data_IF_530106659218
#
_entry.id   IF_530106659218
#
_cell.length_a   1.000
_cell.length_b   1.000
_cell.length_c   1.000
_cell.angle_alpha   90.00
_cell.angle_beta   90.00
_cell.angle_gamma   90.00
#
_symmetry.space_group_name_H-M   'P 1'
#
loop_
_entity.id
_entity.type
_entity.pdbx_description
1 polymer ?
#
# COMPACT_ATOMS: atom_id res chain seq x y z
N UNK A 1 30.11 -16.01 -37.45
CA UNK A 1 30.21 -14.79 -37.82
C UNK A 1 28.71 -14.63 -38.59
N UNK A 2 28.08 -14.69 -37.80
CA UNK A 2 26.26 -13.85 -38.03
C UNK A 2 25.82 -13.48 -36.91
N UNK A 3 25.69 -12.09 -36.46
CA UNK A 3 25.63 -11.68 -35.28
C UNK A 3 24.22 -11.42 -35.35
N UNK A 4 23.69 -11.27 -33.64
CA UNK A 4 22.39 -10.36 -33.91
C UNK A 4 21.16 -10.91 -33.75
N UNK A 5 20.62 -11.46 -32.88
CA UNK A 5 19.31 -10.81 -31.85
C UNK A 5 18.78 -10.12 -31.98
N UNK A 6 17.72 -10.81 -32.68
CA UNK A 6 16.20 -9.97 -33.10
C UNK A 6 14.96 -9.79 -32.74
N UNK A 7 15.55 -8.61 -31.15
CA UNK A 7 14.79 -8.15 -30.22
C UNK A 7 14.85 -7.26 -31.09
N UNK A 8 14.15 -6.96 -32.21
CA UNK A 8 14.07 -5.72 -32.79
C UNK A 8 12.59 -4.85 -33.96
N UNK A 9 12.00 -5.89 -33.37
CA UNK A 9 10.40 -5.54 -34.05
C UNK A 9 9.78 -5.06 -33.20
N UNK A 10 10.20 -3.96 -32.22
CA UNK A 10 9.39 -2.58 -31.51
C UNK A 10 8.29 -2.63 -33.36
N UNK A 11 7.02 -3.09 -32.39
CA UNK A 11 6.09 -2.99 -33.47
C UNK A 11 5.31 -1.67 -33.03
N UNK A 12 5.91 0.03 -33.04
CA UNK A 12 5.42 0.76 -33.11
C UNK A 12 4.94 0.77 -34.25
N UNK A 13 3.19 1.60 -34.65
CA UNK A 13 2.45 1.66 -35.15
C UNK A 13 1.25 1.48 -35.46
N UNK A 14 0.53 -0.08 -35.02
CA UNK A 14 -0.79 -0.27 -35.17
C UNK A 14 -1.05 -1.39 -33.87
N UNK A 15 -1.48 -0.58 -32.87
CA UNK A 15 -2.19 -1.62 -31.77
C UNK A 15 -4.23 -1.74 -32.10
N UNK A 16 -3.98 -2.54 -32.96
CA UNK A 16 -5.19 -3.13 -33.19
C UNK A 16 -6.46 -3.68 -32.40
N UNK A 17 -7.01 -3.26 -31.67
CA UNK A 17 -8.47 -3.14 -30.36
C UNK A 17 -9.02 -4.80 -30.76
N UNK A 18 -8.86 -5.23 -32.13
CA UNK A 18 -9.33 -6.48 -32.60
C UNK A 18 -8.53 -7.89 -31.97
N UNK A 19 -7.27 -7.91 -31.43
CA UNK A 19 -6.40 -8.66 -31.27
C UNK A 19 -6.87 -9.17 -29.29
N UNK A 20 -7.35 -10.32 -29.53
CA UNK A 20 -7.56 -11.07 -28.30
C UNK A 20 -6.31 -10.59 -27.36
N UNK A 21 -4.99 -10.86 -27.55
CA UNK A 21 -3.96 -10.74 -26.27
C UNK A 21 -3.76 -9.47 -25.76
N UNK A 22 -4.07 -8.26 -26.71
CA UNK A 22 -3.89 -6.97 -26.37
C UNK A 22 -4.68 -6.77 -25.60
N UNK A 23 -6.16 -7.08 -26.02
CA UNK A 23 -7.40 -7.02 -25.30
C UNK A 23 -6.97 -7.29 -23.59
N UNK A 24 -7.04 -9.12 -23.72
CA UNK A 24 -6.56 -9.66 -22.56
C UNK A 24 -5.33 -8.85 -21.23
N UNK A 25 -4.39 -8.49 -21.88
CA UNK A 25 -2.88 -7.60 -21.44
C UNK A 25 -3.65 -5.95 -20.58
N UNK A 26 -3.78 -5.47 -21.87
CA UNK A 26 -4.50 -4.13 -21.30
C UNK A 26 -5.56 -4.33 -19.85
N UNK A 27 -6.92 -5.57 -19.74
CA UNK A 27 -7.37 -5.90 -18.41
C UNK A 27 -6.97 -6.18 -17.76
N UNK A 28 -6.11 -7.12 -17.52
CA UNK A 28 -4.94 -7.48 -16.34
C UNK A 28 -3.92 -6.24 -16.07
N UNK A 29 -3.46 -5.75 -16.85
CA UNK A 29 -2.76 -4.54 -16.43
C UNK A 29 -3.85 -3.29 -15.91
N UNK A 30 -4.66 -3.53 -16.11
CA UNK A 30 -5.09 -1.58 -15.37
C UNK A 30 -5.56 -2.49 -14.02
N UNK A 31 -6.09 -4.48 -13.94
CA UNK A 31 -6.42 -4.53 -12.59
C UNK A 31 -5.41 -4.76 -11.74
N UNK A 32 -3.87 -4.51 -12.24
CA UNK A 32 -2.69 -4.90 -11.05
C UNK A 32 -3.11 -3.79 -10.51
N UNK A 33 -2.93 -2.13 -10.51
CA UNK A 33 -3.00 -1.13 -9.31
C UNK A 33 -3.89 -1.33 -8.56
N UNK A 34 -5.07 -1.68 -9.19
CA UNK A 34 -6.60 -2.19 -8.35
C UNK A 34 -5.86 -2.93 -6.98
N UNK A 35 -5.55 -4.22 -7.64
CA UNK A 35 -5.14 -4.89 -6.69
C UNK A 35 -4.44 -4.86 -5.37
N UNK A 36 -3.11 -3.85 -5.75
CA UNK A 36 -2.27 -3.78 -4.72
C UNK A 36 -2.47 -2.37 -4.10
N UNK A 37 -3.35 -1.74 -4.61
CA UNK A 37 -4.41 -0.37 -3.46
C UNK A 37 -5.15 -1.19 -2.50
N UNK A 38 -5.72 -2.32 -2.70
CA UNK A 38 -6.22 -3.11 -1.77
C UNK A 38 -5.88 -3.85 -0.89
N UNK A 39 -4.51 -4.23 -1.41
CA UNK A 39 -3.96 -4.72 -0.30
C UNK A 39 -2.89 -4.07 0.90
N UNK A 40 -2.64 -2.65 0.35
CA UNK A 40 -2.10 -1.75 0.85
C UNK A 40 -3.28 -0.97 1.70
N UNK A 41 -4.38 -0.48 1.19
CA UNK A 41 -5.44 -0.48 2.10
C UNK A 41 -5.58 -1.01 3.57
N UNK A 42 -5.52 -2.32 3.45
CA UNK A 42 -6.14 -3.61 4.21
C UNK A 42 -4.70 -3.39 5.47
N UNK A 43 -3.23 -3.37 4.83
CA UNK A 43 -2.86 -3.23 5.59
C UNK A 43 -2.41 -1.94 6.72
N UNK A 44 -2.48 -0.93 5.77
CA UNK A 44 -2.55 0.25 6.88
C UNK A 44 -4.01 0.65 7.58
N UNK A 45 -5.73 -0.29 7.54
CA UNK A 45 -6.12 -0.39 8.04
C UNK A 45 -5.90 -0.85 9.76
N UNK A 46 -5.60 -2.29 9.41
CA UNK A 46 -5.47 -2.61 10.61
C UNK A 46 -4.05 -2.20 11.50
N UNK A 47 -2.81 -1.24 11.41
CA UNK A 47 -1.98 -0.10 11.48
C UNK A 47 -2.50 0.50 12.38
N UNK A 48 -3.72 1.16 11.85
CA UNK A 48 -4.48 1.87 12.28
C UNK A 48 -5.45 1.95 13.48
N UNK A 49 -6.04 1.18 12.89
CA UNK A 49 -6.87 0.31 14.59
C UNK A 49 -6.07 0.27 16.25
N UNK A 50 -4.95 -0.27 15.26
CA UNK A 50 -3.98 -0.41 16.77
C UNK A 50 -3.53 0.43 17.24
N UNK A 51 -3.45 1.61 16.29
CA UNK A 51 -2.83 2.80 17.13
C UNK A 51 -3.81 3.62 17.54
N UNK A 52 -5.23 4.00 17.06
CA UNK A 52 -6.72 4.26 17.84
C UNK A 52 -7.11 3.34 19.11
N UNK A 53 -7.16 2.00 18.87
CA UNK A 53 -6.97 1.55 20.39
C UNK A 53 -6.16 1.73 21.67
N UNK A 54 -4.97 2.29 20.75
CA UNK A 54 -3.78 2.75 22.05
C UNK A 54 -3.76 4.86 22.62
N UNK A 55 -4.08 5.01 21.73
CA UNK A 55 -4.52 6.81 21.91
C UNK A 55 -6.04 6.30 22.50
N UNK A 56 -6.66 5.64 22.44
CA UNK A 56 -7.74 5.67 23.49
C UNK A 56 -7.82 4.57 24.74
N UNK A 57 -7.30 3.94 24.46
CA UNK A 57 -6.51 3.62 26.17
C UNK A 57 -5.92 4.76 26.89
N UNK A 58 -5.02 5.70 26.26
CA UNK A 58 -4.38 6.72 26.80
C UNK A 58 -4.94 7.52 27.75
N UNK A 59 -6.06 7.79 26.97
CA UNK A 59 -7.50 8.98 26.94
C UNK A 59 -8.18 8.53 28.19
N UNK A 60 -8.48 7.58 28.03
CA UNK A 60 -9.00 6.95 29.35
C UNK A 60 -8.30 6.83 30.82
N UNK A 61 -7.05 6.33 30.93
CA UNK A 61 -6.38 5.92 31.79
C UNK A 61 -5.86 7.42 32.09
N UNK A 62 -5.61 8.32 31.19
CA UNK A 62 -5.13 9.52 32.19
C UNK A 62 -5.59 10.86 30.83
N UNK A 63 -6.55 11.07 31.84
CA UNK A 63 -7.52 12.24 30.99
C UNK A 63 -7.04 13.40 31.31
N UNK A 64 -6.23 13.67 31.81
CA UNK A 64 -4.83 14.97 32.35
C UNK A 64 -4.30 15.00 30.71
N UNK A 65 -4.21 13.95 30.14
CA UNK A 65 -3.46 14.55 28.67
C UNK A 65 -4.70 15.26 28.05
N UNK A 66 -5.85 15.19 27.85
CA UNK A 66 -6.84 16.26 26.78
C UNK A 66 -6.65 17.42 27.76
N UNK A 67 -6.50 17.93 29.33
CA UNK A 67 -6.39 19.04 29.78
C UNK A 67 -4.85 19.78 29.54
N UNK A 68 -4.01 18.93 28.63
CA UNK A 68 -2.40 19.08 28.50
C UNK A 68 -1.43 19.10 30.13
N UNK A 69 -1.87 18.59 30.92
CA UNK A 69 -1.16 18.57 31.88
C UNK A 69 -0.39 16.99 32.28
N UNK A 70 -0.47 16.44 31.57
CA UNK A 70 0.40 15.01 31.26
C UNK A 70 0.81 14.86 29.65
N UNK A 71 2.38 14.58 29.89
CA UNK A 71 2.39 13.94 28.43
C UNK A 71 2.20 12.56 28.04
N UNK A 72 1.58 12.38 26.55
CA UNK A 72 1.42 10.86 26.14
C UNK A 72 2.23 10.32 26.18
N UNK A 73 2.15 9.19 26.29
CA UNK A 73 3.16 7.66 25.70
C UNK A 73 3.47 8.03 24.30
N UNK A 74 4.27 8.30 23.74
CA UNK A 74 4.57 8.40 22.45
C UNK A 74 5.60 7.13 22.12
N UNK A 75 6.15 6.63 23.20
CA UNK A 75 6.97 5.17 22.69
C UNK A 75 6.24 4.04 22.36
N UNK A 76 4.93 3.95 23.06
CA UNK A 76 4.19 3.03 22.53
C UNK A 76 3.23 2.76 21.32
N UNK A 77 3.11 4.28 20.87
CA UNK A 77 2.83 4.39 19.69
C UNK A 77 3.42 4.27 18.46
N UNK A 78 4.96 4.68 18.78
CA UNK A 78 5.51 4.31 17.87
C UNK A 78 6.11 2.44 17.56
N UNK A 79 6.46 2.09 18.76
CA UNK A 79 6.44 0.66 18.42
C UNK A 79 4.94 -0.13 17.96
N UNK A 80 4.13 0.38 17.85
CA UNK A 80 3.15 -0.14 17.21
C UNK A 80 2.86 -0.27 15.74
N UNK A 81 3.44 1.03 15.62
CA UNK A 81 3.41 1.41 13.83
C UNK A 81 4.87 0.90 13.39
N UNK A 82 6.16 0.77 14.21
CA UNK A 82 7.14 -0.24 13.96
C UNK A 82 6.57 -1.78 13.29
N UNK A 83 6.14 -2.36 14.62
CA UNK A 83 5.66 -3.75 14.35
C UNK A 83 4.82 -3.77 12.90
N UNK A 84 3.60 -2.81 12.89
CA UNK A 84 2.90 -2.93 11.53
C UNK A 84 3.45 -2.53 10.19
N UNK A 85 4.62 -1.87 10.18
CA UNK A 85 5.65 -1.64 8.99
C UNK A 85 6.32 -2.80 8.73
N UNK A 86 6.84 -3.35 9.44
CA UNK A 86 7.82 -4.47 9.01
C UNK A 86 7.16 -5.67 9.29
N UNK A 87 6.09 -5.86 8.62
CA UNK A 87 5.31 -7.22 8.33
C UNK A 87 4.12 -6.59 7.01
#
# INVERSE_FOLDING_TARGET
MHTCYNIGSLKQGEMSFDDPMIFTSLLFGAMIPYAFSALTMKSVGLAALGMIEEVRRQIRTNPGILNGSERPDYRSCIRISTQSSLR
#
